data_IF_830071184416
#
_entry.id   IF_830071184416
#
_cell.length_a   1.000
_cell.length_b   1.000
_cell.length_c   1.000
_cell.angle_alpha   90.00
_cell.angle_beta   90.00
_cell.angle_gamma   90.00
#
_symmetry.space_group_name_H-M   'P 1'
#
loop_
_entity.id
_entity.type
_entity.pdbx_description
1 polymer ?
#
# COMPACT_ATOMS: atom_id res chain seq x y z
N UNK A 1 -0.03 5.73 -11.80
CA UNK A 1 0.75 5.13 -12.22
C UNK A 1 1.84 3.89 -12.07
N UNK A 2 1.32 2.84 -12.46
CA UNK A 2 2.29 1.45 -12.05
C UNK A 2 3.71 1.44 -11.98
N UNK A 3 3.80 1.01 -10.67
CA UNK A 3 5.37 1.32 -10.49
C UNK A 3 5.86 2.44 -9.56
N UNK A 4 4.56 3.54 -9.18
CA UNK A 4 5.27 4.63 -8.64
C UNK A 4 5.07 4.11 -6.61
N UNK A 5 6.25 4.50 -6.14
CA UNK A 5 6.21 4.03 -4.61
C UNK A 5 4.90 5.35 -4.24
N UNK A 6 4.03 4.34 -3.58
CA UNK A 6 2.59 5.39 -2.79
C UNK A 6 2.63 5.19 -1.38
N UNK A 7 3.48 4.35 -1.13
CA UNK A 7 3.42 4.42 0.73
C UNK A 7 4.91 3.50 1.39
N UNK A 8 5.19 3.94 2.49
CA UNK A 8 6.19 2.90 2.82
C UNK A 8 5.97 2.95 4.26
N UNK A 9 6.36 1.33 4.84
CA UNK A 9 6.10 1.07 6.22
C UNK A 9 7.16 1.04 6.90
N UNK A 10 7.15 2.11 7.80
CA UNK A 10 8.65 1.92 8.94
C UNK A 10 8.08 1.12 10.15
N UNK A 11 9.12 -0.25 10.43
CA UNK A 11 8.72 -0.92 10.98
C UNK A 11 9.55 -0.26 12.40
N UNK A 12 8.93 -0.58 13.70
CA UNK A 12 9.49 -0.19 15.46
C UNK A 12 8.84 -0.71 16.27
N UNK A 13 10.12 -0.93 17.02
CA UNK A 13 9.61 -1.67 18.20
C UNK A 13 8.87 -0.74 19.04
N UNK A 14 9.38 0.62 19.75
CA UNK A 14 8.64 1.16 20.22
C UNK A 14 8.40 2.55 19.01
N UNK A 15 7.19 2.48 18.45
CA UNK A 15 6.74 3.46 17.75
C UNK A 15 6.52 4.74 17.99
N UNK A 16 6.55 5.26 19.21
CA UNK A 16 6.49 6.65 20.30
C UNK A 16 7.75 7.25 19.71
N UNK A 17 9.13 6.06 19.92
CA UNK A 17 10.34 6.66 19.93
C UNK A 17 10.19 6.95 18.17
N UNK A 18 9.99 6.32 17.62
CA UNK A 18 10.28 6.43 16.25
C UNK A 18 9.41 7.40 15.71
N UNK A 19 8.10 7.70 16.38
CA UNK A 19 7.29 9.10 15.53
C UNK A 19 8.23 10.56 16.14
N UNK A 20 9.18 10.54 17.43
CA UNK A 20 9.77 11.70 17.92
C UNK A 20 10.95 11.59 16.76
N UNK A 21 11.57 10.91 16.20
CA UNK A 21 12.18 11.13 15.49
C UNK A 21 12.06 11.46 14.46
N UNK A 22 11.54 10.58 13.29
CA UNK A 22 10.99 11.00 12.12
C UNK A 22 10.10 12.23 12.14
N UNK A 23 9.62 12.65 12.79
CA UNK A 23 8.40 14.03 13.34
C UNK A 23 9.07 15.21 13.77
N UNK A 24 10.53 15.00 14.39
CA UNK A 24 11.45 15.52 14.62
C UNK A 24 12.46 15.84 13.83
N UNK A 25 12.48 15.02 12.59
CA UNK A 25 13.60 15.13 11.91
C UNK A 25 13.02 15.93 10.38
N UNK A 26 11.87 16.03 9.99
CA UNK A 26 11.18 15.94 8.86
C UNK A 26 9.80 16.80 8.98
N UNK A 27 9.73 16.53 10.34
CA UNK A 27 8.01 17.66 10.98
C UNK A 27 7.19 16.97 10.29
N UNK A 28 7.21 15.98 10.05
CA UNK A 28 6.07 14.99 9.48
C UNK A 28 5.12 14.76 11.15
N UNK A 29 3.82 14.42 10.98
CA UNK A 29 2.45 14.74 11.94
C UNK A 29 2.26 13.22 12.21
N UNK A 30 1.96 12.70 12.73
CA UNK A 30 1.23 11.22 12.85
C UNK A 30 -0.06 11.01 13.42
N UNK A 31 -0.95 10.29 12.97
CA UNK A 31 -2.23 9.95 13.24
C UNK A 31 -2.14 8.51 13.41
N UNK A 32 -2.54 8.01 14.73
CA UNK A 32 -2.98 7.06 14.93
C UNK A 32 -4.55 6.49 14.18
N UNK A 33 -4.43 5.06 13.64
CA UNK A 33 -5.40 4.61 12.89
C UNK A 33 -5.90 3.25 13.86
N UNK A 34 -7.29 3.23 13.56
CA UNK A 34 -7.53 2.15 14.85
C UNK A 34 -7.86 0.90 13.65
N UNK A 35 -7.18 -0.25 14.93
CA UNK A 35 -7.34 -1.65 14.39
C UNK A 35 -6.55 -2.29 15.16
N UNK A 36 -6.27 -3.58 15.81
CA UNK A 36 -5.77 -4.60 16.56
C UNK A 36 -4.09 -4.32 16.18
N UNK A 37 -3.83 -3.39 15.29
CA UNK A 37 -1.89 -3.34 15.32
C UNK A 37 -1.62 -1.78 15.62
N UNK A 38 -0.65 -1.13 15.83
CA UNK A 38 -0.19 0.19 15.92
C UNK A 38 0.20 0.15 14.72
N UNK A 39 -0.39 1.50 14.57
CA UNK A 39 -0.17 1.75 12.83
C UNK A 39 0.01 3.36 12.38
N UNK A 40 0.57 4.46 12.60
CA UNK A 40 0.55 5.69 12.72
C UNK A 40 1.57 6.89 11.42
N UNK A 41 0.00 6.85 10.54
CA UNK A 41 -0.19 7.34 9.55
C UNK A 41 0.76 8.85 9.20
N UNK A 42 1.35 9.12 8.04
CA UNK A 42 1.67 10.37 7.69
C UNK A 42 1.91 10.87 6.30
N UNK A 43 1.61 12.09 5.82
CA UNK A 43 1.91 12.31 4.91
C UNK A 43 3.14 12.48 4.60
N UNK A 44 4.28 12.12 3.39
CA UNK A 44 5.60 12.69 3.24
C UNK A 44 5.47 13.30 2.03
N UNK A 45 4.59 12.73 1.14
CA UNK A 45 5.13 13.93 -0.29
C UNK A 45 3.89 13.80 -0.81
N UNK A 46 3.05 15.24 -1.71
CA UNK A 46 2.18 14.68 -2.42
C UNK A 46 1.21 13.87 -2.55
N UNK A 47 1.44 12.90 -2.74
CA UNK A 47 0.46 11.64 -2.57
C UNK A 47 0.66 10.53 -1.89
N UNK A 48 2.11 10.35 -1.87
CA UNK A 48 2.90 9.40 -0.83
C UNK A 48 2.47 9.15 0.19
N UNK A 49 2.06 8.59 1.06
CA UNK A 49 2.37 8.27 2.63
C UNK A 49 3.82 7.24 3.32
N UNK A 50 3.44 7.13 4.70
CA UNK A 50 4.05 6.73 5.37
C UNK A 50 3.61 6.19 6.72
N UNK A 51 3.59 5.18 7.15
CA UNK A 51 2.94 4.59 8.36
C UNK A 51 4.77 3.75 9.04
N UNK A 52 4.57 4.43 10.98
CA UNK A 52 5.29 3.94 11.59
C UNK A 52 3.88 2.50 11.97
N UNK A 53 4.74 0.85 12.02
CA UNK A 53 3.92 0.16 12.88
C UNK A 53 4.55 -0.52 13.64
N UNK A 54 4.06 -1.23 14.40
CA UNK A 54 5.07 -2.03 15.52
C UNK A 54 4.90 -3.30 14.65
N UNK A 55 5.84 -4.27 15.13
CA UNK A 55 6.10 -5.28 13.93
C UNK A 55 6.61 -6.46 14.70
N UNK A 56 6.59 -7.63 14.06
CA UNK A 56 7.09 -9.05 14.66
C UNK A 56 8.69 -9.00 15.28
N UNK A 57 8.61 -9.55 16.01
CA UNK A 57 10.15 -9.50 16.58
C UNK A 57 11.11 -10.16 15.53
N UNK A 58 12.09 -9.29 15.30
CA UNK A 58 13.32 -9.42 14.24
C UNK A 58 13.41 -9.01 13.22
N UNK A 59 12.19 -8.21 12.57
CA UNK A 59 11.92 -7.70 10.95
C UNK A 59 12.89 -6.21 11.45
N UNK A 60 13.02 -5.97 10.35
CA UNK A 60 13.92 -4.69 10.35
C UNK A 60 13.84 -4.23 9.26
N UNK A 61 13.74 -3.04 8.46
CA UNK A 61 13.60 -2.40 7.12
C UNK A 61 12.67 -1.64 6.78
N UNK A 62 12.21 -0.81 5.69
CA UNK A 62 11.41 -0.23 5.66
C UNK A 62 10.80 -1.33 4.58
N UNK A 63 9.66 -1.02 4.18
CA UNK A 63 8.76 -1.94 3.02
C UNK A 63 8.10 -0.91 2.52
N UNK A 64 8.55 -1.02 1.06
CA UNK A 64 7.89 0.44 0.33
C UNK A 64 6.37 -0.58 -0.62
N UNK A 65 5.74 0.24 -0.86
CA UNK A 65 4.46 -0.43 -1.49
C UNK A 65 4.23 0.80 -2.82
N UNK A 66 3.94 0.18 -4.15
CA UNK A 66 3.74 0.38 -5.26
C UNK A 66 3.02 -0.08 -5.81
N UNK A 67 2.58 1.57 -6.60
CA UNK A 67 1.09 1.44 -7.01
C UNK A 67 0.92 0.40 -8.36
N UNK A 68 -0.51 -0.55 -7.97
CA UNK A 68 -0.88 -1.47 -9.26
C UNK A 68 -1.99 -1.04 -9.61
N UNK A 69 -2.37 -1.17 -10.90
CA UNK A 69 -3.80 -0.82 -11.84
C UNK A 69 -4.75 -1.56 -10.86
N UNK A 70 -4.87 -3.00 -10.92
CA UNK A 70 -5.09 -3.89 -10.14
C UNK A 70 -4.60 -5.03 -9.41
N UNK A 71 -5.30 -4.88 -8.18
CA UNK A 71 -4.24 -6.06 -7.60
C UNK A 71 -4.22 -7.52 -7.65
N UNK A 72 -5.21 -8.06 -8.22
CA UNK A 72 -5.16 -9.77 -8.62
C UNK A 72 -4.36 -9.84 -9.52
N UNK A 73 -4.57 -8.89 -10.29
CA UNK A 73 -3.47 -9.12 -11.63
C UNK A 73 -2.02 -8.88 -11.56
N UNK A 74 -2.39 -8.05 -10.64
CA UNK A 74 -0.76 -7.51 -10.23
C UNK A 74 -0.22 -8.65 -9.45
N UNK A 75 -0.23 -9.13 -8.39
CA UNK A 75 -0.59 -10.13 -7.49
C UNK A 75 0.11 -11.18 -8.30
N UNK A 76 -0.74 -11.77 -9.45
CA UNK A 76 -0.27 -12.68 -10.11
C UNK A 76 0.83 -12.52 -11.07
N UNK A 77 0.86 -11.49 -11.26
CA UNK A 77 2.05 -10.92 -12.56
C UNK A 77 3.33 -10.96 -11.77
N UNK A 78 3.86 -10.73 -10.43
CA UNK A 78 4.31 -11.32 -9.10
C UNK A 78 4.68 -12.71 -9.15
N UNK A 79 3.99 -13.47 -9.54
CA UNK A 79 4.20 -14.73 -9.38
C UNK A 79 4.81 -15.42 -10.29
N UNK A 80 4.07 -14.51 -11.79
CA UNK A 80 4.70 -15.23 -13.26
C UNK A 80 5.80 -15.01 -13.52
N UNK A 81 6.57 -13.69 -12.43
CA UNK A 81 8.08 -13.50 -12.87
C UNK A 81 9.05 -13.86 -12.04
N UNK A 82 8.51 -14.96 -11.03
CA UNK A 82 9.18 -15.66 -10.16
C UNK A 82 9.36 -15.09 -8.35
N UNK A 83 8.33 -13.93 -8.32
CA UNK A 83 8.14 -13.37 -6.95
C UNK A 83 7.23 -14.38 -6.15
N UNK A 84 7.02 -13.99 -5.18
CA UNK A 84 5.74 -14.51 -4.44
C UNK A 84 5.09 -12.97 -4.09
N UNK A 85 3.35 -13.47 -3.74
CA UNK A 85 2.35 -12.68 -3.45
C UNK A 85 1.58 -13.23 -2.48
N UNK A 86 1.33 -12.30 -1.51
CA UNK A 86 0.01 -12.99 -0.50
C UNK A 86 -1.32 -12.83 -1.29
N UNK A 87 -2.39 -13.19 -0.63
CA UNK A 87 -3.63 -12.84 -1.07
C UNK A 87 -4.17 -12.03 -0.66
N UNK A 88 -4.34 -10.74 -2.01
CA UNK A 88 -4.94 -9.66 -1.44
C UNK A 88 -5.65 -9.14 -0.36
N UNK A 89 -5.57 -8.18 0.39
CA UNK A 89 -6.42 -7.41 1.68
C UNK A 89 -6.77 -6.52 1.42
N UNK A 90 -8.14 -6.23 1.94
CA UNK A 90 -8.71 -4.75 1.55
C UNK A 90 -7.92 -3.81 2.62
N UNK A 91 -7.83 -2.39 2.60
CA UNK A 91 -7.75 -1.36 3.00
C UNK A 91 -8.60 -0.63 3.19
N UNK A 92 -9.64 -0.73 4.42
CA UNK A 92 -10.60 0.42 4.74
C UNK A 92 -10.69 1.96 3.64
N UNK A 93 -11.47 2.27 3.60
CA UNK A 93 -11.42 3.18 2.20
C UNK A 93 -10.38 3.52 1.54
N UNK A 94 -9.28 2.78 1.49
CA UNK A 94 -8.41 3.33 0.50
C UNK A 94 -7.99 2.23 -1.02
N UNK A 95 -8.26 0.86 -0.82
CA UNK A 95 -8.47 0.17 -1.73
C UNK A 95 -7.67 -1.21 -1.20
N UNK A 96 -6.91 -2.21 -2.20
CA UNK A 96 -6.44 -3.26 -1.41
C UNK A 96 -4.78 -3.53 -1.45
N UNK A 97 -4.13 -4.34 -0.93
CA UNK A 97 -3.21 -4.54 -1.06
C UNK A 97 -2.85 -6.12 -0.82
N UNK A 98 -1.51 -6.45 -2.01
CA UNK A 98 -0.68 -7.52 -1.20
C UNK A 98 0.89 -7.95 -0.85
N UNK A 99 1.08 -8.08 -0.13
CA UNK A 99 2.60 -7.88 0.54
C UNK A 99 2.98 -9.40 -0.29
N UNK A 100 4.52 -8.88 -1.10
CA UNK A 100 4.87 -9.35 -2.11
C UNK A 100 6.35 -9.43 -1.69
N UNK A 101 7.13 -10.53 -2.55
CA UNK A 101 8.30 -10.85 -2.57
C UNK A 101 9.21 -10.82 -4.11
N UNK A 102 10.09 -10.16 -3.65
CA UNK A 102 10.64 -10.16 -5.28
C UNK A 102 11.74 -11.83 -5.34
N UNK A 103 12.26 -12.02 -6.86
CA UNK A 103 12.89 -13.34 -6.67
C UNK A 103 14.16 -13.70 -5.56
N UNK A 104 15.01 -12.05 -5.07
CA UNK A 104 15.67 -12.31 -4.37
C UNK A 104 15.33 -12.01 -2.48
N UNK A 105 14.02 -12.50 -2.41
CA UNK A 105 13.61 -12.30 -1.35
C UNK A 105 13.51 -10.52 -0.81
N UNK A 106 13.38 -9.59 -1.60
CA UNK A 106 13.26 -8.66 -0.78
C UNK A 106 11.65 -8.13 -0.82
N UNK A 107 11.05 -7.73 0.18
CA UNK A 107 9.71 -7.36 0.62
C UNK A 107 9.16 -6.07 -0.04
N UNK A 108 7.95 -6.21 -0.56
CA UNK A 108 7.36 -4.84 -1.04
C UNK A 108 6.14 -5.07 -0.94
N UNK A 109 5.16 -4.22 -1.49
CA UNK A 109 3.67 -4.41 -1.20
C UNK A 109 3.46 -4.20 -2.75
N UNK A 110 2.82 -4.40 -2.58
CA UNK A 110 1.64 -3.69 -4.00
C UNK A 110 0.02 -3.22 -3.17
N UNK A 111 -0.09 -1.85 -3.75
CA UNK A 111 -1.72 -1.22 -3.69
C UNK A 111 -2.01 -0.59 -4.58
N UNK A 112 -3.30 -1.19 -5.16
CA UNK A 112 -4.23 -0.68 -5.57
C UNK A 112 -5.41 -0.08 -4.76
N UNK A 113 -5.70 1.41 -5.55
CA UNK A 113 -6.26 1.92 -4.74
C UNK A 113 -7.93 2.22 -4.89
N UNK A 114 -8.45 0.75 -6.25
CA UNK A 114 -10.11 0.79 -5.91
C UNK A 114 -10.08 -0.57 -5.78
N UNK A 115 -11.06 -1.14 -5.37
CA UNK A 115 -11.94 -2.33 -5.48
C UNK A 115 -11.17 -3.90 -6.43
N UNK A 116 -11.36 -4.10 -5.53
CA UNK A 116 -11.50 -5.50 -6.83
C UNK A 116 -12.66 -5.56 -7.26
N UNK A 117 -12.33 -5.33 -9.08
CA UNK A 117 -13.37 -5.49 -9.91
C UNK A 117 -14.26 -6.82 -10.21
N UNK A 118 -15.28 -6.44 -10.55
CA UNK A 118 -16.30 -7.65 -10.51
C UNK A 118 -15.55 -9.10 -11.28
N UNK A 119 -15.69 -10.13 -11.66
CA UNK A 119 -15.71 -11.52 -11.88
C UNK A 119 -15.69 -10.61 -13.23
N UNK A 120 -14.29 -11.90 -13.82
CA UNK A 120 -14.34 -11.61 -15.30
C UNK A 120 -15.66 -11.83 -16.33
N UNK A 121 -15.96 -10.84 -17.57
CA UNK A 121 -16.67 -11.16 -17.95
C UNK A 121 -17.97 -10.01 -17.59
N UNK A 122 -18.06 -9.20 -16.20
CA UNK A 122 -18.47 -8.31 -15.43
C UNK A 122 -18.23 -7.51 -15.77
N UNK A 123 -18.38 -6.70 -17.16
CA UNK A 123 -17.91 -5.66 -17.26
C UNK A 123 -17.97 -4.07 -17.23
N UNK A 124 -17.64 -4.22 -16.76
CA UNK A 124 -17.07 -2.85 -16.22
C UNK A 124 -17.25 -1.95 -16.81
N UNK A 125 -17.76 -1.77 -16.70
CA UNK A 125 -18.07 -1.17 -17.14
C UNK A 125 -17.58 0.17 -16.51
N UNK A 126 -17.20 0.43 -16.21
CA UNK A 126 -17.01 1.30 -15.54
C UNK A 126 -15.95 1.80 -15.74
N UNK A 127 -15.77 1.29 -15.99
CA UNK A 127 -14.96 1.85 -16.53
C UNK A 127 -14.57 2.18 -17.05
N UNK A 128 -14.78 2.41 -17.17
CA UNK A 128 -14.55 2.85 -16.88
C UNK A 128 -14.16 3.64 -17.36
N UNK A 129 -14.96 4.15 -16.36
CA UNK A 129 -15.07 4.12 -16.56
C UNK A 129 -14.53 4.98 -16.22
N UNK A 130 -14.59 4.97 -15.83
CA UNK A 130 -14.36 5.37 -15.73
C UNK A 130 -13.82 5.94 -15.73
N UNK A 131 -13.70 6.42 -15.48
CA UNK A 131 -13.45 6.62 -15.50
C UNK A 131 -12.83 7.49 -14.98
N UNK A 132 -12.58 8.23 -15.13
CA UNK A 132 -12.50 8.50 -14.71
C UNK A 132 -11.80 8.88 -14.41
N UNK A 133 -12.04 9.41 -13.85
CA UNK A 133 -12.06 8.82 -13.62
C UNK A 133 -11.80 9.63 -12.96
N UNK A 134 -11.64 9.96 -13.03
CA UNK A 134 -11.73 9.79 -12.08
C UNK A 134 -11.26 10.08 -11.67
N UNK A 135 -11.05 10.37 -11.58
CA UNK A 135 -11.12 10.03 -11.03
C UNK A 135 -10.74 9.88 -10.69
N UNK A 136 -10.67 10.42 -11.25
CA UNK A 136 -11.25 9.57 -10.75
C UNK A 136 -10.74 9.62 -10.54
N UNK A 137 -10.45 9.91 -10.43
CA UNK A 137 -10.87 9.59 -10.34
C UNK A 137 -10.50 10.08 -10.13
N UNK A 138 -10.37 9.77 -10.39
CA UNK A 138 -10.42 9.77 -9.76
C UNK A 138 -10.10 9.34 -9.93
N UNK A 139 -10.01 9.88 -10.06
CA UNK A 139 -10.21 9.24 -9.78
C UNK A 139 -10.32 9.51 -9.67
N UNK A 140 -10.05 9.10 -10.15
CA UNK A 140 -10.49 8.68 -9.67
C UNK A 140 -10.30 8.21 -9.19
N UNK A 141 -10.74 9.02 -9.62
CA UNK A 141 -10.86 8.54 -9.69
C UNK A 141 -10.91 8.29 -8.97
#
# INVERSE_FOLDING_TARGET
MPGEIVHIEIPADDTNRSQEFWGSLFGWRFQANPGPFEYHTTQIGGEQGAAITNMEPGKRGTRPYFAVDEIKAGAARVKELGGEANEPMPVPSMGWFSTCKDPHGNEFGALADRPIGPPSGAVDQRSKSAGPGRRGGPAGD
#
